data_IF_619193484043
#
_entry.id   IF_619193484043
#
_cell.length_a   1.000
_cell.length_b   1.000
_cell.length_c   1.000
_cell.angle_alpha   90.00
_cell.angle_beta   90.00
_cell.angle_gamma   90.00
#
_symmetry.space_group_name_H-M   'P 1'
#
loop_
_entity.id
_entity.type
_entity.pdbx_description
1 polymer ?
#
# COMPACT_ATOMS: atom_id res chain seq x y z
N UNK A 1 5.98 32.52 5.73
CA UNK A 1 7.55 33.20 5.99
C UNK A 1 7.47 33.46 7.62
N UNK A 2 7.93 32.60 8.21
CA UNK A 2 9.10 31.80 7.95
C UNK A 2 9.17 30.25 8.96
N UNK A 3 10.01 29.37 8.47
CA UNK A 3 11.08 29.25 9.43
C UNK A 3 12.36 27.91 9.16
N UNK A 4 13.21 28.37 8.79
CA UNK A 4 14.52 27.99 8.57
C UNK A 4 14.85 26.96 9.29
N UNK A 5 15.55 26.15 8.60
CA UNK A 5 16.36 24.59 9.54
C UNK A 5 16.65 24.33 10.19
N UNK A 6 17.38 23.43 10.52
CA UNK A 6 17.81 22.44 11.26
C UNK A 6 18.48 21.10 10.71
N UNK A 7 20.09 21.03 10.18
CA UNK A 7 21.02 20.07 9.45
C UNK A 7 21.82 19.98 10.81
N UNK A 8 21.63 18.52 11.12
CA UNK A 8 23.22 18.31 11.69
C UNK A 8 23.41 16.41 11.90
N UNK A 9 24.47 15.71 11.43
CA UNK A 9 24.70 14.98 12.09
C UNK A 9 26.39 14.17 11.03
N UNK A 10 27.10 15.18 11.60
CA UNK A 10 28.30 14.54 10.90
C UNK A 10 28.79 13.44 11.84
N UNK A 11 29.05 12.06 11.62
CA UNK A 11 30.26 11.64 12.40
C UNK A 11 31.01 10.72 10.93
N UNK A 12 31.74 11.62 10.90
CA UNK A 12 33.52 10.86 10.00
C UNK A 12 33.85 9.37 10.89
N UNK A 13 34.13 8.28 10.01
CA UNK A 13 35.17 7.68 10.24
C UNK A 13 35.75 6.98 8.80
N UNK A 14 37.05 7.27 8.98
CA UNK A 14 38.21 7.60 7.69
C UNK A 14 39.20 6.24 7.86
N UNK A 15 39.22 5.56 6.59
CA UNK A 15 40.57 4.45 6.71
C UNK A 15 40.09 3.32 5.51
N UNK A 16 40.30 3.47 4.27
CA UNK A 16 41.55 3.34 3.15
C UNK A 16 41.70 1.95 2.59
N UNK A 17 41.62 2.06 1.39
CA UNK A 17 41.72 1.24 0.47
C UNK A 17 42.66 0.12 1.14
N UNK A 18 42.73 -1.30 0.49
CA UNK A 18 43.22 -2.39 -0.11
C UNK A 18 42.57 -3.65 -0.96
N UNK A 19 43.13 -3.42 -2.19
CA UNK A 19 42.78 -4.25 -3.34
C UNK A 19 43.82 -5.06 -3.56
N UNK A 20 43.54 -6.30 -3.48
CA UNK A 20 43.94 -6.96 -4.52
C UNK A 20 43.29 -7.73 -5.21
N UNK A 21 43.94 -8.04 -6.76
CA UNK A 21 43.58 -8.71 -8.01
C UNK A 21 43.43 -10.49 -7.87
N UNK A 22 42.87 -11.05 -8.70
CA UNK A 22 43.39 -12.13 -9.24
C UNK A 22 42.96 -13.60 -8.25
N UNK A 23 41.96 -14.27 -8.08
CA UNK A 23 42.32 -15.48 -8.87
C UNK A 23 40.54 -16.35 -9.25
N UNK A 24 40.79 -16.71 -10.60
CA UNK A 24 39.94 -17.54 -11.06
C UNK A 24 39.72 -18.77 -10.40
N UNK A 25 38.77 -19.67 -10.05
CA UNK A 25 38.42 -21.12 -10.16
C UNK A 25 36.98 -21.57 -10.31
N UNK A 26 36.76 -21.97 -11.30
CA UNK A 26 35.62 -23.00 -11.78
C UNK A 26 35.15 -23.63 -10.58
N UNK A 27 33.93 -23.60 -10.57
CA UNK A 27 32.62 -24.39 -9.45
C UNK A 27 32.00 -24.73 -10.21
N UNK A 28 31.33 -26.00 -10.92
CA UNK A 28 30.68 -26.43 -11.89
C UNK A 28 30.17 -27.50 -10.20
N UNK A 29 28.84 -26.83 -9.94
CA UNK A 29 27.98 -27.25 -8.60
C UNK A 29 26.76 -27.66 -8.83
N UNK A 30 26.33 -28.75 -9.87
CA UNK A 30 24.87 -29.09 -10.00
C UNK A 30 24.06 -29.43 -7.90
N UNK A 31 23.07 -28.34 -7.91
CA UNK A 31 22.48 -29.06 -7.09
C UNK A 31 21.23 -28.04 -6.88
N UNK A 32 19.99 -28.52 -6.40
CA UNK A 32 18.88 -28.19 -5.31
C UNK A 32 18.51 -26.99 -6.09
N UNK A 33 17.46 -26.48 -6.37
CA UNK A 33 16.36 -26.16 -5.84
C UNK A 33 16.04 -25.04 -5.34
N UNK A 34 15.24 -23.16 -5.64
CA UNK A 34 14.64 -22.64 -4.59
C UNK A 34 13.74 -22.02 -5.66
N UNK A 35 12.64 -22.68 -6.22
CA UNK A 35 11.40 -21.99 -6.42
C UNK A 35 10.88 -21.34 -5.54
N UNK A 36 11.02 -19.39 -5.34
CA UNK A 36 10.43 -18.38 -5.06
C UNK A 36 9.09 -18.57 -5.45
N UNK A 37 8.11 -19.61 -5.68
CA UNK A 37 6.55 -18.81 -6.02
C UNK A 37 6.48 -17.98 -4.57
N UNK A 38 6.72 -16.46 -4.77
CA UNK A 38 6.11 -15.23 -4.13
C UNK A 38 4.59 -15.59 -3.74
N UNK A 39 4.14 -16.42 -3.16
CA UNK A 39 2.58 -16.59 -2.47
C UNK A 39 3.00 -15.75 -1.08
N UNK A 40 1.75 -14.60 -1.50
CA UNK A 40 1.65 -13.66 -0.42
C UNK A 40 1.13 -14.26 0.02
N UNK A 41 1.36 -14.89 1.47
CA UNK A 41 0.42 -15.10 2.65
C UNK A 41 0.01 -13.91 3.12
N UNK A 42 -1.20 -13.49 2.30
CA UNK A 42 -2.17 -12.17 3.39
C UNK A 42 -2.60 -13.39 4.15
N UNK A 43 -2.19 -13.18 5.54
CA UNK A 43 -2.69 -14.21 6.46
C UNK A 43 -4.05 -13.46 7.29
N UNK A 44 -4.94 -14.65 7.33
CA UNK A 44 -6.35 -14.50 7.56
C UNK A 44 -6.36 -13.82 8.99
N UNK A 45 -6.89 -12.40 9.14
CA UNK A 45 -8.06 -12.34 10.25
C UNK A 45 -9.24 -12.45 9.36
N UNK A 46 -10.04 -13.66 9.30
CA UNK A 46 -11.36 -14.29 8.36
C UNK A 46 -12.38 -13.81 9.45
N UNK A 47 -11.94 -12.25 10.29
CA UNK A 47 -13.75 -11.82 10.33
C UNK A 47 -14.21 -11.56 9.20
N UNK A 48 -15.79 -11.55 9.09
CA UNK A 48 -16.61 -11.37 8.08
C UNK A 48 -16.03 -9.62 7.96
N UNK A 49 -15.77 -8.85 6.72
CA UNK A 49 -16.41 -7.61 6.58
C UNK A 49 -17.96 -7.08 6.93
N UNK A 50 -17.87 -6.31 8.09
CA UNK A 50 -19.34 -5.91 8.39
C UNK A 50 -19.31 -4.13 7.82
N UNK A 51 -20.72 -3.63 7.59
CA UNK A 51 -20.97 -2.20 7.00
C UNK A 51 -20.27 -1.67 7.75
N UNK A 52 -19.92 -0.16 7.86
CA UNK A 52 -19.06 0.45 8.63
C UNK A 52 -17.43 0.34 8.64
N UNK A 53 -16.92 -1.08 7.71
CA UNK A 53 -15.54 -1.18 8.43
C UNK A 53 -14.93 -0.08 7.67
N UNK A 54 -13.94 0.28 7.93
CA UNK A 54 -12.35 0.86 7.13
C UNK A 54 -11.97 0.24 6.24
N UNK A 55 -11.56 0.54 4.97
CA UNK A 55 -10.62 -0.37 4.52
C UNK A 55 -9.35 0.96 3.36
N UNK A 56 -8.69 0.18 3.15
CA UNK A 56 -7.89 0.38 2.43
C UNK A 56 -7.18 -0.16 1.14
N UNK A 57 -7.60 0.70 0.10
CA UNK A 57 -7.37 -0.07 -1.36
C UNK A 57 -6.64 0.44 -1.82
N UNK A 58 -5.27 -0.48 -2.60
CA UNK A 58 -4.31 -0.21 -3.19
C UNK A 58 -4.82 -0.44 -4.76
N UNK A 59 -4.49 1.18 -5.08
CA UNK A 59 -4.97 1.24 -6.37
C UNK A 59 -3.88 1.54 -7.30
N UNK A 60 -3.01 0.87 -8.51
CA UNK A 60 -2.16 1.47 -9.67
C UNK A 60 -2.03 2.27 -10.53
N UNK A 61 -1.61 2.85 -10.59
CA UNK A 61 -2.13 4.11 -11.66
C UNK A 61 -0.29 4.56 -12.25
N UNK A 62 -0.91 4.66 -14.06
CA UNK A 62 0.18 5.54 -14.43
C UNK A 62 0.25 6.80 -14.89
N UNK A 63 1.13 8.15 -14.62
CA UNK A 63 0.88 9.61 -15.34
C UNK A 63 2.39 9.62 -15.46
N UNK A 64 2.54 11.24 -15.84
CA UNK A 64 3.93 11.73 -15.93
C UNK A 64 4.38 12.53 -14.80
N UNK A 65 3.26 12.54 -13.93
CA UNK A 65 3.59 13.61 -12.73
C UNK A 65 2.96 12.50 -11.68
N UNK A 66 3.86 11.93 -10.89
CA UNK A 66 2.56 10.97 -9.67
C UNK A 66 2.67 12.17 -8.12
N UNK A 67 1.17 11.86 -8.16
CA UNK A 67 0.83 12.90 -6.85
C UNK A 67 1.48 12.60 -5.50
N UNK A 68 1.21 13.81 -4.47
CA UNK A 68 1.78 13.64 -3.16
C UNK A 68 1.37 12.60 -2.56
N UNK A 69 -0.05 11.34 -2.77
CA UNK A 69 -0.17 10.30 -2.06
C UNK A 69 0.57 9.19 -2.79
N UNK A 70 1.01 9.17 -4.06
CA UNK A 70 1.85 8.37 -4.93
C UNK A 70 3.00 7.39 -3.61
N UNK A 71 2.74 5.94 -3.49
CA UNK A 71 3.64 5.00 -3.08
C UNK A 71 4.24 4.12 -3.92
N UNK A 72 5.29 3.92 -3.95
CA UNK A 72 6.44 2.64 -4.85
C UNK A 72 6.59 3.52 -5.87
N UNK A 73 7.13 4.38 -6.47
CA UNK A 73 6.95 5.09 -7.85
C UNK A 73 7.89 4.53 -8.58
N UNK A 74 7.72 4.55 -9.49
CA UNK A 74 9.30 3.71 -10.07
C UNK A 74 9.11 3.94 -12.31
N UNK A 75 10.01 4.69 -12.55
CA UNK A 75 10.04 5.28 -13.65
C UNK A 75 9.51 3.76 -14.50
N UNK A 76 8.96 4.41 -15.73
CA UNK A 76 8.71 3.49 -16.76
C UNK A 76 9.89 3.37 -17.28
N UNK A 77 9.99 2.01 -18.25
CA UNK A 77 11.36 1.84 -19.19
C UNK A 77 11.47 2.15 -20.19
N UNK A 78 10.81 2.94 -20.53
CA UNK A 78 10.71 4.07 -21.97
C UNK A 78 10.84 5.50 -21.18
N UNK A 79 11.09 5.76 -19.66
CA UNK A 79 11.27 7.16 -19.08
C UNK A 79 9.96 8.33 -19.36
N UNK A 80 8.61 7.98 -19.90
CA UNK A 80 7.89 8.92 -20.11
C UNK A 80 6.81 8.78 -19.18
N UNK A 81 6.69 8.28 -18.42
CA UNK A 81 5.81 8.32 -17.10
C UNK A 81 6.45 7.21 -15.80
N UNK A 82 5.55 7.70 -15.30
CA UNK A 82 5.90 6.37 -13.94
C UNK A 82 4.74 5.94 -13.44
N UNK A 83 5.17 4.34 -12.46
CA UNK A 83 4.20 3.63 -12.48
C UNK A 83 4.20 3.81 -10.66
N UNK A 84 2.85 3.61 -9.95
CA UNK A 84 2.71 3.95 -8.97
C UNK A 84 1.40 3.81 -8.36
N UNK A 85 2.08 3.48 -6.92
CA UNK A 85 0.48 2.91 -6.17
C UNK A 85 0.18 4.20 -5.33
N UNK A 86 -1.37 3.96 -5.42
CA UNK A 86 -2.25 5.51 -4.72
C UNK A 86 -3.11 4.48 -3.65
N UNK A 87 -2.92 4.35 -2.54
CA UNK A 87 -3.87 4.45 -1.59
C UNK A 87 -4.70 4.98 -1.50
N UNK A 88 -5.96 4.31 -1.33
CA UNK A 88 -7.52 5.50 -0.91
C UNK A 88 -7.87 4.18 -0.19
N UNK A 89 -8.42 5.33 0.78
CA UNK A 89 -9.47 5.08 2.08
C UNK A 89 -11.02 5.13 1.73
N UNK A 90 -11.32 3.67 1.73
CA UNK A 90 -12.68 3.98 1.84
C UNK A 90 -13.86 3.46 3.22
N UNK A 91 -14.75 2.94 2.92
CA UNK A 91 -15.66 2.63 3.85
C UNK A 91 -16.83 1.47 3.40
N UNK A 92 -16.96 0.25 4.07
CA UNK A 92 -17.90 -0.47 3.44
C UNK A 92 -19.05 0.19 4.15
N UNK A 93 -20.02 0.13 2.80
CA UNK A 93 -21.18 0.59 2.61
C UNK A 93 -22.59 -0.64 3.01
N UNK A 94 -22.11 -1.69 2.05
CA UNK A 94 -23.31 -2.45 2.37
C UNK A 94 -22.15 -3.98 2.08
N UNK A 95 -22.58 -5.15 2.52
CA UNK A 95 -22.30 -6.89 2.10
C UNK A 95 -23.50 -7.15 1.51
N UNK A 96 -22.88 -7.57 0.23
CA UNK A 96 -23.55 -8.60 -0.51
C UNK A 96 -23.81 -10.02 0.15
N UNK A 97 -24.37 -10.73 -0.09
CA UNK A 97 -24.65 -12.08 -0.12
C UNK A 97 -23.74 -13.12 -0.80
N UNK A 98 -23.43 -12.44 -2.03
CA UNK A 98 -22.75 -12.93 -3.64
C UNK A 98 -20.95 -12.80 -2.92
N UNK A 99 -20.82 -12.38 -1.92
CA UNK A 99 -19.44 -11.78 -1.40
C UNK A 99 -18.50 -11.12 -1.68
N UNK A 100 -19.56 -10.05 -2.77
CA UNK A 100 -19.20 -8.90 -2.84
C UNK A 100 -19.15 -7.46 -1.83
N UNK A 101 -18.54 -6.27 -1.89
CA UNK A 101 -18.64 -5.49 -1.17
C UNK A 101 -19.13 -3.88 -1.72
N UNK A 102 -20.03 -3.43 -1.37
CA UNK A 102 -20.60 -1.88 -1.68
C UNK A 102 -19.44 -0.88 -0.92
N UNK A 103 -18.76 -0.34 -1.84
CA UNK A 103 -17.70 0.80 -0.89
C UNK A 103 -18.15 1.79 -1.38
N UNK A 104 -17.58 2.93 -0.28
CA UNK A 104 -18.02 4.45 -0.30
C UNK A 104 -16.47 4.95 0.26
N UNK A 105 -16.14 5.77 -0.94
CA UNK A 105 -15.18 6.81 -1.19
C UNK A 105 -15.47 8.13 -0.37
N UNK A 106 -14.26 8.40 0.04
CA UNK A 106 -14.52 10.45 1.06
C UNK A 106 -15.11 11.09 -0.53
N UNK A 107 -15.32 10.72 -1.74
CA UNK A 107 -15.97 11.53 -2.11
C UNK A 107 -17.33 11.45 -2.80
N UNK A 108 -17.49 10.34 -1.80
CA UNK A 108 -19.15 9.66 -2.65
C UNK A 108 -19.35 9.11 -3.57
N UNK A 109 -18.19 8.91 -4.30
CA UNK A 109 -18.39 7.69 -5.50
C UNK A 109 -18.53 6.39 -4.70
N UNK A 110 -19.05 5.71 -4.93
CA UNK A 110 -19.75 3.86 -5.00
C UNK A 110 -19.04 2.99 -5.79
N UNK A 111 -18.50 1.99 -4.95
CA UNK A 111 -17.46 0.98 -6.29
C UNK A 111 -17.92 -0.41 -5.60
N UNK A 112 -18.34 -1.64 -6.31
CA UNK A 112 -18.25 -2.94 -6.09
C UNK A 112 -17.15 -3.95 -6.03
N UNK A 113 -16.68 -4.30 -4.74
CA UNK A 113 -15.32 -4.94 -4.90
C UNK A 113 -15.33 -6.23 -4.54
N UNK A 114 -14.75 -7.36 -4.71
CA UNK A 114 -14.92 -8.96 -4.14
C UNK A 114 -14.17 -8.57 -2.68
N UNK A 115 -14.92 -9.05 -1.89
CA UNK A 115 -14.24 -9.14 -0.40
C UNK A 115 -12.95 -9.65 -0.17
N UNK A 116 -12.31 -10.88 -0.82
CA UNK A 116 -11.32 -11.40 -1.25
C UNK A 116 -10.30 -10.59 -1.98
N UNK A 117 -10.71 -9.40 -2.62
CA UNK A 117 -9.31 -8.55 -3.36
C UNK A 117 -8.46 -8.36 -2.85
N UNK A 118 -6.99 -8.86 -3.49
CA UNK A 118 -5.90 -8.68 -2.96
C UNK A 118 -5.25 -7.41 -2.49
N UNK A 119 -6.03 -6.40 -2.94
CA UNK A 119 -5.70 -5.38 -2.92
C UNK A 119 -6.50 -4.06 -2.19
N UNK A 120 -7.50 -5.08 -1.35
CA UNK A 120 -8.54 -4.60 -0.51
C UNK A 120 -7.87 -5.09 1.01
N UNK A 121 -7.45 -4.19 1.82
CA UNK A 121 -6.69 -4.57 3.06
C UNK A 121 -7.57 -3.80 4.05
N UNK A 122 -7.34 -4.28 5.17
CA UNK A 122 -8.02 -3.76 6.73
C UNK A 122 -6.89 -2.50 7.40
N UNK A 123 -7.07 -1.49 7.50
CA UNK A 123 -6.10 -0.74 8.01
C UNK A 123 -5.97 -1.14 9.51
N UNK A 124 -4.74 -1.46 10.00
CA UNK A 124 -4.26 -1.71 10.63
C UNK A 124 -4.93 -0.66 12.54
N UNK A 125 -4.12 -1.09 13.71
CA UNK A 125 -4.83 -0.10 14.26
C UNK A 125 -4.30 1.06 14.36
N UNK A 126 -3.17 1.02 14.07
CA UNK A 126 -2.43 2.43 14.37
C UNK A 126 -2.75 3.59 12.91
N UNK A 127 -2.93 2.95 11.93
CA UNK A 127 -3.41 3.09 10.33
C UNK A 127 -4.94 4.08 10.89
N UNK A 128 -6.02 2.98 11.42
CA UNK A 128 -7.07 3.65 12.44
C UNK A 128 -6.75 4.65 12.74
N UNK A 129 -5.96 4.48 13.94
CA UNK A 129 -5.79 5.86 14.49
C UNK A 129 -5.41 7.50 13.93
N UNK A 130 -4.05 7.24 12.94
CA UNK A 130 -3.55 8.55 12.45
C UNK A 130 -4.63 8.50 10.98
N UNK A 131 -5.43 7.80 10.41
CA UNK A 131 -6.27 8.52 9.32
C UNK A 131 -8.05 8.52 9.99
N UNK A 132 -8.33 8.40 11.64
CA UNK A 132 -9.37 8.36 12.01
C UNK A 132 -9.87 9.85 11.15
N UNK A 133 -9.50 10.70 11.00
CA UNK A 133 -10.17 12.18 10.67
C UNK A 133 -10.70 11.91 9.71
N UNK A 134 -10.03 11.27 8.15
CA UNK A 134 -10.14 10.72 6.76
C UNK A 134 -11.70 10.31 7.06
N UNK A 135 -11.68 9.14 7.71
CA UNK A 135 -13.23 8.17 7.91
C UNK A 135 -14.54 8.96 8.62
N UNK A 136 -13.71 9.59 9.78
CA UNK A 136 -14.95 10.28 10.35
C UNK A 136 -15.43 11.10 9.17
N UNK A 137 -14.56 12.03 8.15
CA UNK A 137 -15.20 12.82 7.36
C UNK A 137 -16.23 11.84 6.37
N UNK A 138 -15.79 10.56 6.04
CA UNK A 138 -16.85 9.82 5.32
C UNK A 138 -18.05 9.76 6.45
N UNK A 139 -17.72 9.23 7.30
CA UNK A 139 -19.36 8.52 8.24
C UNK A 139 -19.85 9.82 8.36
N UNK A 140 -18.78 11.27 8.59
CA UNK A 140 -20.03 12.30 8.59
C UNK A 140 -20.57 13.20 7.35
N UNK A 141 -20.27 13.03 6.64
CA UNK A 141 -20.98 13.34 4.87
C UNK A 141 -21.68 12.70 4.57
N UNK A 142 -21.66 10.88 4.97
CA UNK A 142 -22.82 10.15 4.32
C UNK A 142 -23.29 9.19 5.37
N UNK A 143 -23.60 9.76 6.66
CA UNK A 143 -23.95 8.45 7.88
C UNK A 143 -23.16 7.35 8.26
N UNK A 144 -23.15 6.71 9.18
CA UNK A 144 -23.22 5.08 9.53
C UNK A 144 -23.89 4.27 8.59
N UNK A 145 -22.58 3.67 7.89
CA UNK A 145 -23.57 2.46 7.15
C UNK A 145 -24.42 1.56 7.97
N UNK A 146 -25.73 1.93 7.91
CA UNK A 146 -26.45 0.71 8.63
C UNK A 146 -27.30 -0.22 8.03
N UNK A 147 -26.84 -0.53 7.18
CA UNK A 147 -27.57 -1.31 6.25
C UNK A 147 -26.59 -2.95 6.11
N UNK A 148 -26.66 -3.55 7.13
CA UNK A 148 -26.40 -5.26 7.47
C UNK A 148 -28.19 -5.51 7.12
N UNK A 149 -28.29 -6.43 5.80
CA UNK A 149 -29.06 -6.89 5.23
C UNK A 149 -29.16 -8.87 5.65
#
# INVERSE_FOLDING_TARGET
MTEKFLANLRSLRRGVLHSPAAQNRTASAVDGSVLIHAEAVSSATDTAWKPGDWAIYRKSKRSKVPGPRASSVKPNLKGETYNYVVQKFWMVDEVHADGTLTMRTTRGKTHRVPADDPNLTRPSWFARLRWRERFMAIENRFGKSTFAA
#
